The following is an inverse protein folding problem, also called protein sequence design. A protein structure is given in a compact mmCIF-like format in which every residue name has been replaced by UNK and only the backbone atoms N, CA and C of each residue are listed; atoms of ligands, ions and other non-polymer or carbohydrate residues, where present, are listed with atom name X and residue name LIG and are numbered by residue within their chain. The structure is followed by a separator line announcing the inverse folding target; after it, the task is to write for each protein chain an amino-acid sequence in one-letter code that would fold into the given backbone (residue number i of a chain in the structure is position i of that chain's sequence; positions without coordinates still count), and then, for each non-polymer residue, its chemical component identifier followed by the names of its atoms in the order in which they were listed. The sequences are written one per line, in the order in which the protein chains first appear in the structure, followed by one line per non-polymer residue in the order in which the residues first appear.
data_IF_173500586670
#
_entry.id   IF_173500586670
#
_cell.length_a   1.000
_cell.length_b   1.000
_cell.length_c   1.000
_cell.angle_alpha   90.00
_cell.angle_beta   90.00
_cell.angle_gamma   90.00
#
_symmetry.space_group_name_H-M   'P 1'
#
loop_
_entity.id
_entity.type
_entity.pdbx_description
1 polymer ?
#
# COMPACT_ATOMS: atom_id res chain seq x y z
N UNK A 1 5.11 -24.59 8.53
CA UNK A 1 5.27 -23.51 8.78
C UNK A 1 6.11 -23.16 6.93
N UNK A 2 6.36 -21.65 7.00
CA UNK A 2 6.91 -21.30 5.95
C UNK A 2 8.53 -21.27 6.43
N UNK A 3 9.21 -21.47 5.08
CA UNK A 3 10.39 -21.43 4.80
C UNK A 3 10.70 -19.94 5.46
N UNK A 4 12.19 -19.97 6.04
CA UNK A 4 12.90 -18.67 6.72
C UNK A 4 12.98 -17.67 5.38
N UNK A 5 12.43 -16.59 5.11
CA UNK A 5 13.06 -15.95 3.53
C UNK A 5 14.67 -15.86 4.00
N UNK A 6 15.59 -15.47 2.88
CA UNK A 6 16.89 -15.72 2.48
C UNK A 6 17.23 -14.79 3.06
N UNK A 7 18.68 -14.54 3.83
CA UNK A 7 18.92 -13.78 4.02
C UNK A 7 19.05 -12.13 3.90
N UNK A 8 18.98 -12.57 2.51
CA UNK A 8 18.89 -11.29 1.76
C UNK A 8 17.62 -10.92 0.97
N UNK A 9 16.60 -10.52 1.60
CA UNK A 9 15.51 -10.52 -0.04
C UNK A 9 15.48 -9.20 -0.46
N UNK A 10 15.73 -9.69 -1.83
CA UNK A 10 16.39 -9.11 -3.22
C UNK A 10 14.98 -8.73 -3.86
N UNK A 11 14.17 -8.12 -4.56
CA UNK A 11 12.98 -8.45 -5.47
C UNK A 11 13.28 -7.30 -6.52
N UNK A 12 12.68 -7.31 -7.79
CA UNK A 12 12.70 -6.00 -8.56
C UNK A 12 11.26 -5.79 -8.15
N UNK A 13 10.46 -6.58 -8.50
CA UNK A 13 8.93 -6.08 -8.19
C UNK A 13 8.34 -6.88 -7.62
N UNK A 14 7.53 -5.47 -6.62
CA UNK A 14 6.56 -6.23 -5.48
C UNK A 14 4.93 -5.63 -5.80
N UNK A 15 4.22 -6.22 -5.59
CA UNK A 15 2.42 -6.41 -6.20
C UNK A 15 2.01 -6.11 -4.82
N UNK A 16 1.28 -5.49 -4.33
CA UNK A 16 0.56 -5.15 -2.92
C UNK A 16 -0.57 -5.49 -3.47
N UNK A 17 -1.49 -6.71 -2.75
CA UNK A 17 -2.80 -6.96 -3.13
C UNK A 17 -3.57 -6.59 -1.37
N UNK A 18 -2.85 -5.59 -0.06
CA UNK A 18 -3.44 -5.58 0.71
C UNK A 18 -4.92 -4.62 0.90
N UNK A 19 -5.61 -4.65 1.19
CA UNK A 19 -7.29 -4.59 1.24
C UNK A 19 -7.83 -5.16 2.33
N UNK A 20 -8.25 -4.06 3.12
CA UNK A 20 -9.69 -4.78 4.17
C UNK A 20 -10.90 -4.07 3.38
N UNK A 21 -12.03 -4.24 4.40
CA UNK A 21 -13.13 -3.78 4.48
C UNK A 21 -13.61 -2.81 5.76
N UNK A 22 -14.15 -2.32 5.31
CA UNK A 22 -14.13 -1.06 7.16
C UNK A 22 -15.03 -2.34 7.99
N UNK A 23 -15.86 -2.97 7.57
CA UNK A 23 -16.54 -4.11 8.66
C UNK A 23 -15.03 -4.88 8.97
N UNK A 24 -14.56 -5.56 8.38
CA UNK A 24 -13.32 -6.43 8.81
C UNK A 24 -12.52 -5.36 9.98
N UNK A 25 -11.76 -4.45 9.42
CA UNK A 25 -10.97 -3.32 10.11
C UNK A 25 -11.43 -3.09 11.50
N UNK A 26 -13.16 -3.12 11.43
CA UNK A 26 -13.57 -2.38 12.97
C UNK A 26 -13.41 -1.12 13.23
N UNK A 27 -12.60 -0.21 12.36
CA UNK A 27 -12.15 1.46 12.67
C UNK A 27 -11.69 2.02 11.62
N UNK A 28 -12.02 3.13 11.53
CA UNK A 28 -11.27 4.51 10.40
C UNK A 28 -10.07 4.11 10.60
N UNK A 29 -9.53 4.16 12.06
CA UNK A 29 -7.97 3.97 12.00
C UNK A 29 -7.23 2.71 11.80
N UNK A 30 -7.65 1.60 12.44
CA UNK A 30 -7.19 0.07 11.66
C UNK A 30 -7.72 0.12 10.02
N UNK A 31 -8.13 0.90 9.40
CA UNK A 31 -8.67 0.50 8.16
C UNK A 31 -7.40 1.33 7.15
N UNK A 32 -6.78 2.70 7.84
CA UNK A 32 -6.00 3.11 7.18
C UNK A 32 -4.60 2.72 7.21
N UNK A 33 -4.59 2.13 8.25
CA UNK A 33 -3.22 0.96 9.18
C UNK A 33 -2.59 -0.17 7.55
N UNK A 34 -4.57 -0.94 7.23
CA UNK A 34 -3.85 -1.42 6.51
C UNK A 34 -4.01 -1.79 4.57
N UNK A 35 -5.18 0.04 4.85
CA UNK A 35 -5.29 0.31 3.17
C UNK A 35 -4.61 1.28 2.89
N UNK A 36 -3.52 2.01 3.71
CA UNK A 36 -2.66 3.08 3.33
C UNK A 36 -1.26 2.84 3.92
N UNK A 37 -1.03 2.89 5.16
CA UNK A 37 -0.02 3.11 5.90
C UNK A 37 0.99 1.78 5.74
N UNK A 38 0.48 0.69 5.88
CA UNK A 38 1.34 -0.96 5.58
C UNK A 38 1.71 -1.00 3.82
N UNK A 39 0.90 -0.41 2.84
CA UNK A 39 1.59 -0.61 1.75
C UNK A 39 2.51 0.66 1.22
N UNK A 40 2.88 1.65 1.67
CA UNK A 40 3.68 2.82 2.05
C UNK A 40 5.04 2.17 2.63
N UNK A 41 4.68 1.54 3.60
CA UNK A 41 5.95 0.66 4.13
C UNK A 41 6.51 0.14 3.61
N UNK A 42 5.44 -1.06 3.16
CA UNK A 42 6.40 -1.89 1.91
C UNK A 42 7.21 -1.38 1.03
N UNK A 43 6.18 -0.59 0.66
CA UNK A 43 6.83 0.17 -0.66
C UNK A 43 8.35 0.87 -0.79
N UNK A 44 8.39 1.36 0.52
CA UNK A 44 10.00 1.92 0.66
C UNK A 44 10.64 1.39 1.04
N UNK A 45 10.71 -0.03 2.10
CA UNK A 45 11.48 -0.95 2.51
C UNK A 45 11.74 -1.58 0.85
N UNK A 46 11.17 -1.91 0.11
CA UNK A 46 11.13 -2.53 -0.84
C UNK A 46 12.59 -1.29 -1.83
N UNK A 47 11.93 -0.88 -1.64
CA UNK A 47 12.84 0.18 -2.63
C UNK A 47 14.49 0.41 -2.21
N UNK A 48 14.00 0.77 -1.03
CA UNK A 48 15.43 0.79 -0.18
C UNK A 48 16.21 -0.46 -0.11
N UNK A 49 15.78 -1.87 -1.05
CA UNK A 49 15.94 -2.91 -1.26
C UNK A 49 16.49 -3.31 -2.89
N UNK A 50 16.05 -2.00 -3.16
CA UNK A 50 16.15 -2.43 -4.85
C UNK A 50 15.33 -2.04 -5.90
N UNK A 51 14.31 -2.55 -5.31
CA UNK A 51 12.68 -2.78 -6.26
C UNK A 51 12.91 -1.59 -6.87
N UNK A 52 12.74 -2.26 -8.10
CA UNK A 52 12.42 -0.57 -9.31
C UNK A 52 10.86 -0.88 -9.33
N UNK A 53 10.07 -1.27 -9.25
CA UNK A 53 8.61 -1.63 -9.33
C UNK A 53 7.91 -1.49 -8.39
N UNK A 54 6.57 -1.05 -7.75
CA UNK A 54 5.99 -1.41 -7.12
C UNK A 54 4.51 -1.15 -7.18
N UNK A 55 3.39 -2.08 -7.12
CA UNK A 55 2.54 -1.96 -7.78
C UNK A 55 1.48 -2.48 -6.91
N UNK A 56 0.36 -1.39 -6.63
CA UNK A 56 -0.49 -1.71 -5.66
C UNK A 56 -2.36 -1.77 -6.48
N UNK A 57 -3.00 -2.94 -5.73
CA UNK A 57 -4.10 -2.97 -6.24
C UNK A 57 -4.97 -1.80 -5.32
N UNK A 58 -5.44 -0.46 -5.92
CA UNK A 58 -6.18 0.08 -5.63
C UNK A 58 -7.83 -0.32 -5.82
N UNK A 59 -8.76 0.59 -5.49
CA UNK A 59 -10.47 0.89 -5.48
C UNK A 59 -10.70 1.01 -6.97
N UNK A 60 -11.65 0.87 -7.52
CA UNK A 60 -12.30 1.71 -8.56
C UNK A 60 -13.09 2.83 -7.61
N UNK A 61 -13.09 4.16 -8.43
CA UNK A 61 -13.12 5.36 -7.50
C UNK A 61 -12.90 5.94 -6.62
N UNK A 62 -11.30 5.96 -6.09
CA UNK A 62 -10.47 6.05 -5.55
C UNK A 62 -9.92 7.42 -5.63
N UNK A 63 -10.45 7.85 -5.08
CA UNK A 63 -10.12 9.69 -5.41
C UNK A 63 -10.09 10.40 -3.50
N UNK A 64 -8.87 10.90 -3.44
CA UNK A 64 -8.50 11.85 -2.05
C UNK A 64 -9.50 12.60 -1.73
N UNK A 65 -10.22 13.46 -2.48
CA UNK A 65 -11.14 14.41 -2.51
C UNK A 65 -13.06 13.99 -2.43
N UNK A 66 -13.01 12.87 -2.21
CA UNK A 66 -14.22 11.68 -2.14
C UNK A 66 -15.10 12.16 -0.92
N UNK A 67 -15.94 12.26 -0.93
CA UNK A 67 -16.47 12.45 0.76
C UNK A 67 -16.76 11.14 1.08
N UNK A 68 -16.92 9.85 0.32
CA UNK A 68 -16.92 8.72 0.74
C UNK A 68 -15.88 7.90 1.64
N UNK A 69 -16.19 7.93 2.71
CA UNK A 69 -15.11 7.14 3.12
C UNK A 69 -13.93 6.37 2.73
N UNK A 70 -14.58 4.69 2.36
CA UNK A 70 -13.37 4.18 1.73
C UNK A 70 -12.52 4.63 0.74
N UNK A 71 -13.40 5.57 -0.59
CA UNK A 71 -12.82 5.85 -2.12
C UNK A 71 -11.54 7.20 -1.28
N UNK A 72 -12.24 7.67 -0.20
CA UNK A 72 -10.93 8.48 0.24
C UNK A 72 -10.18 8.31 0.28
N UNK A 73 -9.73 7.27 1.47
CA UNK A 73 -8.51 6.62 1.67
C UNK A 73 -8.00 5.98 0.98
N UNK A 74 -8.84 5.02 -0.06
CA UNK A 74 -8.20 4.50 -1.22
C UNK A 74 -7.22 5.50 -2.37
N UNK A 75 -8.03 6.85 -2.63
CA UNK A 75 -7.45 7.83 -3.12
C UNK A 75 -5.94 8.74 -2.24
N UNK A 76 -5.66 9.12 -0.77
CA UNK A 76 -5.17 9.43 -0.48
C UNK A 76 -3.65 8.84 -0.22
N UNK A 77 -3.47 7.64 -1.27
CA UNK A 77 -2.42 6.72 -1.40
C UNK A 77 -1.72 7.35 -2.47
N UNK A 78 -1.89 8.06 -3.80
CA UNK A 78 -1.79 8.55 -4.32
C UNK A 78 -0.35 9.81 -4.18
N UNK A 79 -0.67 10.52 -3.59
CA UNK A 79 0.06 12.22 -3.03
C UNK A 79 1.04 11.76 -2.35
N UNK A 80 0.54 10.33 -1.66
CA UNK A 80 1.91 10.06 -0.54
C UNK A 80 3.16 9.08 -1.43
N UNK A 81 2.94 8.61 -2.32
CA UNK A 81 3.78 8.04 -2.67
C UNK A 81 4.57 8.80 -3.97
N UNK A 82 3.63 10.01 -4.89
CA UNK A 82 4.63 10.77 -5.29
C UNK A 82 5.83 11.90 -4.15
N UNK A 83 5.62 11.62 -2.83
CA UNK A 83 6.40 12.08 -2.32
C UNK A 83 7.99 10.79 -1.84
N UNK A 84 7.74 9.75 -2.05
CA UNK A 84 8.80 8.98 -1.86
C UNK A 84 9.43 8.37 -3.40
N UNK A 85 9.08 9.42 -4.39
CA UNK A 85 9.69 8.86 -5.83
C UNK A 85 9.59 8.17 -6.34
N UNK A 86 8.37 7.04 -6.45
CA UNK A 86 8.03 5.88 -6.60
C UNK A 86 7.23 5.99 -8.08
N UNK A 87 7.75 5.51 -9.37
CA UNK A 87 7.09 5.94 -10.34
C UNK A 87 6.20 5.10 -10.39
N UNK A 88 4.43 5.90 -10.54
CA UNK A 88 3.04 4.95 -10.35
C UNK A 88 2.63 5.16 -11.93
#
# INVERSE_FOLDING_TARGET
MAAPLPPTLHCDVVFCCLGTTIKVAGSGEAFREVDQHLPIRIARAALEKGAQHFIIVSAMGADATSRIFYNRVKGEMRPNFGQLAIPI
#
